data_IF_022650343569
#
_entry.id   IF_022650343569
#
_cell.length_a   1.000
_cell.length_b   1.000
_cell.length_c   1.000
_cell.angle_alpha   90.00
_cell.angle_beta   90.00
_cell.angle_gamma   90.00
#
_symmetry.space_group_name_H-M   'P 1'
#
loop_
_entity.id
_entity.type
_entity.pdbx_description
1 polymer ?
#
# COMPACT_ATOMS: atom_id res chain seq x y z
N UNK A 1 -9.13 -33.57 6.26
CA UNK A 1 -10.35 -33.21 5.41
C UNK A 1 -10.44 -31.54 5.93
N UNK A 2 -10.83 -31.77 7.46
CA UNK A 2 -11.72 -30.03 7.58
C UNK A 2 -10.59 -28.78 7.52
N UNK A 3 -9.30 -29.49 8.11
CA UNK A 3 -8.57 -27.91 8.16
C UNK A 3 -7.93 -27.44 6.79
N UNK A 4 -8.13 -28.46 5.62
CA UNK A 4 -7.67 -27.95 4.13
C UNK A 4 -8.59 -27.13 3.42
N UNK A 5 -9.54 -28.06 3.98
CA UNK A 5 -11.24 -26.49 3.81
C UNK A 5 -11.22 -25.15 4.17
N UNK A 6 -10.95 -25.51 5.37
CA UNK A 6 -10.93 -24.32 6.23
C UNK A 6 -9.58 -22.95 5.11
N UNK A 7 -8.74 -23.70 5.21
CA UNK A 7 -7.20 -23.16 4.32
C UNK A 7 -7.55 -22.76 2.71
N UNK A 8 -8.00 -23.00 2.16
CA UNK A 8 -8.79 -23.22 1.05
C UNK A 8 -9.93 -21.66 0.97
N UNK A 9 -10.93 -21.96 2.06
CA UNK A 9 -11.72 -20.63 2.25
C UNK A 9 -11.06 -19.82 2.44
N UNK A 10 -10.54 -19.52 3.79
CA UNK A 10 -9.17 -18.55 3.85
C UNK A 10 -8.84 -17.77 2.64
N UNK A 11 -8.30 -18.65 1.91
CA UNK A 11 -7.25 -18.16 0.82
C UNK A 11 -7.93 -17.64 -0.25
N UNK A 12 -9.30 -18.40 -0.80
CA UNK A 12 -10.55 -17.65 -1.75
C UNK A 12 -10.94 -15.93 -1.04
N UNK A 13 -11.18 -15.83 0.33
CA UNK A 13 -11.96 -14.57 1.15
C UNK A 13 -10.63 -13.96 0.68
N UNK A 14 -9.18 -14.13 0.71
CA UNK A 14 -8.21 -12.73 0.86
C UNK A 14 -8.28 -12.85 -0.44
N UNK A 15 -7.88 -13.54 -1.89
CA UNK A 15 -7.80 -13.34 -3.07
C UNK A 15 -9.09 -12.32 -3.04
N UNK A 16 -10.16 -12.93 -3.07
CA UNK A 16 -11.72 -11.73 -3.28
C UNK A 16 -11.48 -10.42 -2.85
N UNK A 17 -10.80 -10.52 -1.42
CA UNK A 17 -10.62 -8.97 -0.67
C UNK A 17 -9.75 -8.36 -1.73
N UNK A 18 -8.38 -9.05 -2.33
CA UNK A 18 -7.63 -8.26 -3.10
C UNK A 18 -8.08 -7.67 -3.99
N UNK A 19 -9.26 -8.50 -4.72
CA UNK A 19 -9.47 -7.93 -6.07
C UNK A 19 -10.67 -6.38 -5.56
N UNK A 20 -11.20 -6.41 -4.48
CA UNK A 20 -11.82 -5.11 -4.27
C UNK A 20 -11.27 -3.92 -4.35
N UNK A 21 -9.59 -3.85 -4.60
CA UNK A 21 -9.07 -2.96 -4.98
C UNK A 21 -9.31 -2.32 -6.18
N UNK A 22 -8.91 -3.58 -7.36
CA UNK A 22 -9.32 -2.72 -8.64
C UNK A 22 -11.23 -2.49 -9.28
N UNK A 23 -11.93 -2.80 -8.48
CA UNK A 23 -13.58 -3.53 -8.53
C UNK A 23 -13.58 -1.60 -8.00
N UNK A 24 -13.02 -1.30 -7.15
CA UNK A 24 -13.10 0.33 -6.32
C UNK A 24 -12.62 1.49 -7.27
N UNK A 25 -11.39 0.55 -7.51
CA UNK A 25 -10.37 2.15 -8.04
C UNK A 25 -10.93 2.23 -9.87
N UNK A 26 -11.71 1.35 -10.10
CA UNK A 26 -12.55 1.52 -11.03
C UNK A 26 -14.27 1.60 -11.23
N UNK A 27 -14.51 1.82 -10.18
CA UNK A 27 -15.69 2.91 -9.87
C UNK A 27 -15.43 3.96 -9.53
N UNK A 28 -14.29 4.34 -9.37
CA UNK A 28 -13.64 5.67 -8.71
C UNK A 28 -13.80 6.81 -10.02
N UNK A 29 -14.24 6.37 -11.34
CA UNK A 29 -14.28 7.08 -12.62
C UNK A 29 -15.37 8.23 -12.21
N UNK A 30 -15.06 8.97 -12.13
CA UNK A 30 -15.63 10.39 -11.70
C UNK A 30 -15.97 10.20 -9.64
N UNK A 31 -14.91 11.73 -9.59
CA UNK A 31 -15.16 12.09 -8.38
C UNK A 31 -16.29 12.16 -7.62
N UNK A 32 -17.09 11.85 -7.12
CA UNK A 32 -17.69 12.11 -5.76
C UNK A 32 -17.93 13.48 -5.31
N UNK A 33 -19.23 14.71 -5.89
CA UNK A 33 -18.72 15.89 -5.44
C UNK A 33 -18.59 16.36 -4.05
N UNK A 34 -18.82 15.68 -3.13
CA UNK A 34 -18.74 15.89 -1.43
C UNK A 34 -17.68 14.74 -0.69
N UNK A 35 -17.13 13.84 -1.90
CA UNK A 35 -15.66 13.74 -1.14
C UNK A 35 -14.64 14.69 -0.26
N UNK A 36 -13.92 14.49 0.35
CA UNK A 36 -12.54 15.16 0.44
C UNK A 36 -12.02 15.75 -0.55
N UNK A 37 -11.62 14.47 -1.23
CA UNK A 37 -10.77 15.18 -2.53
C UNK A 37 -11.55 16.02 -3.51
N UNK A 38 -12.83 15.85 -3.38
CA UNK A 38 -13.39 17.33 -4.62
C UNK A 38 -13.66 18.54 -3.57
N UNK A 39 -13.57 18.52 -2.47
CA UNK A 39 -13.26 19.63 -1.43
C UNK A 39 -12.16 19.90 -1.99
N UNK A 40 -10.87 19.40 -1.36
CA UNK A 40 -9.62 19.73 -1.86
C UNK A 40 -9.24 20.33 -3.08
N UNK A 41 -9.75 19.67 -4.17
CA UNK A 41 -9.88 19.87 -5.68
C UNK A 41 -10.68 21.60 -5.58
N UNK A 42 -11.47 22.03 -4.93
CA UNK A 42 -12.29 23.05 -5.20
C UNK A 42 -11.62 24.34 -4.17
N UNK A 43 -10.90 23.85 -3.16
CA UNK A 43 -9.73 24.52 -2.39
C UNK A 43 -8.47 25.48 -2.89
N UNK A 44 -8.09 24.77 -4.01
CA UNK A 44 -7.07 25.22 -4.81
C UNK A 44 -7.32 26.10 -6.12
N UNK A 45 -6.59 27.00 -6.15
CA UNK A 45 -6.43 28.09 -7.40
C UNK A 45 -5.82 28.09 -8.35
N UNK A 46 -4.39 27.79 -7.97
CA UNK A 46 -2.97 27.50 -9.05
C UNK A 46 -3.39 26.35 -9.52
N UNK A 47 -2.78 26.35 -10.86
CA UNK A 47 -3.03 24.91 -12.04
C UNK A 47 -1.59 23.79 -11.02
N UNK A 48 -0.45 24.35 -10.50
CA UNK A 48 0.39 23.32 -9.95
C UNK A 48 -0.31 22.86 -9.05
N UNK A 49 -0.78 23.16 -7.57
CA UNK A 49 -1.44 22.58 -7.08
C UNK A 49 -2.60 21.56 -7.51
N UNK A 50 -3.33 22.04 -8.74
CA UNK A 50 -4.22 20.73 -8.90
C UNK A 50 -3.43 19.66 -9.83
N UNK A 51 -2.53 19.61 -10.41
CA UNK A 51 -1.39 18.82 -10.74
C UNK A 51 -1.28 17.91 -9.48
N UNK A 52 -0.76 18.46 -8.29
CA UNK A 52 -0.33 17.65 -7.13
C UNK A 52 -1.20 16.87 -6.36
N UNK A 53 -3.18 17.44 -6.98
CA UNK A 53 -3.63 16.89 -6.52
C UNK A 53 -4.08 15.31 -7.61
N UNK A 54 -4.21 15.77 -8.48
CA UNK A 54 -4.39 14.69 -10.10
C UNK A 54 -3.28 13.54 -9.66
N UNK A 55 -1.69 13.95 -9.57
CA UNK A 55 -0.80 13.20 -9.09
C UNK A 55 -1.45 12.63 -7.86
N UNK A 56 -1.62 12.54 -6.41
CA UNK A 56 -2.18 12.16 -5.36
C UNK A 56 -3.01 11.10 -5.53
N UNK A 57 -4.23 11.61 -6.13
CA UNK A 57 -5.27 11.03 -6.91
C UNK A 57 -4.76 9.42 -7.59
N UNK A 58 -4.36 9.76 -8.72
CA UNK A 58 -3.47 8.52 -9.42
C UNK A 58 -2.44 7.30 -8.51
N UNK A 59 -1.81 8.51 -7.76
CA UNK A 59 -0.64 7.41 -7.18
C UNK A 59 -1.36 6.73 -5.88
N UNK A 60 -2.50 7.27 -5.21
CA UNK A 60 -3.52 6.64 -4.22
C UNK A 60 -4.36 5.42 -5.13
N UNK A 61 -4.51 5.13 -6.10
CA UNK A 61 -5.56 4.37 -6.76
C UNK A 61 -4.06 3.10 -6.92
N UNK A 62 -3.01 3.52 -8.11
CA UNK A 62 -2.14 2.64 -8.25
C UNK A 62 -1.76 1.83 -6.85
N UNK A 63 -1.09 2.47 -5.70
CA UNK A 63 -0.30 2.04 -4.92
C UNK A 63 -1.79 1.07 -4.03
N UNK A 64 -2.96 1.29 -4.09
CA UNK A 64 -3.82 0.02 -3.53
C UNK A 64 -3.95 -0.79 -4.41
N UNK A 65 -4.04 -0.84 -5.60
CA UNK A 65 -4.04 -2.05 -6.70
C UNK A 65 -3.04 -2.81 -7.04
N UNK A 66 -1.87 -2.17 -6.69
CA UNK A 66 -0.75 -2.80 -5.84
C UNK A 66 -0.51 -3.55 -4.76
N UNK A 67 -0.71 -3.04 -3.87
CA UNK A 67 -1.49 -4.07 -2.90
C UNK A 67 -2.38 -4.80 -3.00
N UNK A 68 -2.83 -4.96 -3.64
CA UNK A 68 -4.40 -5.50 -4.01
C UNK A 68 -3.43 -6.91 -4.87
N UNK A 69 -2.89 -6.96 -5.79
CA UNK A 69 -2.36 -7.69 -6.75
C UNK A 69 -1.02 -8.58 -5.64
N UNK A 70 -0.68 -7.92 -4.87
CA UNK A 70 0.24 -8.46 -4.28
C UNK A 70 -0.16 -9.22 -3.13
N UNK A 71 -1.55 -8.87 -2.49
CA UNK A 71 -1.79 -9.31 -1.69
C UNK A 71 -3.16 -11.19 -2.10
N UNK A 72 -3.25 -11.03 -3.71
CA UNK A 72 -3.58 -11.77 -4.73
C UNK A 72 -2.18 -12.81 -4.69
N UNK A 73 -1.03 -12.34 -5.09
CA UNK A 73 -0.19 -12.94 -5.11
C UNK A 73 0.46 -14.07 -3.99
N UNK A 74 0.45 -13.00 -2.78
CA UNK A 74 0.46 -13.66 -1.54
C UNK A 74 -0.35 -14.81 -1.11
N UNK A 75 -1.65 -15.30 -1.20
CA UNK A 75 -2.13 -15.99 -1.19
C UNK A 75 -2.04 -17.33 -2.33
N UNK A 76 -1.90 -16.87 -3.49
CA UNK A 76 -1.15 -18.02 -4.82
C UNK A 76 -0.03 -18.28 -4.59
N UNK A 77 1.10 -17.87 -3.44
CA UNK A 77 2.36 -18.57 -3.16
C UNK A 77 2.10 -19.48 -1.97
N UNK A 78 0.82 -19.63 -1.14
CA UNK A 78 0.48 -20.46 -0.92
C UNK A 78 -0.43 -21.92 -1.16
N UNK A 79 -0.70 -21.91 -2.96
CA UNK A 79 -1.07 -22.78 -3.21
C UNK A 79 -0.04 -23.78 -4.35
N UNK A 80 -0.74 -24.87 -4.70
CA UNK A 80 0.27 -25.58 -5.27
C UNK A 80 0.08 -25.14 -6.79
N UNK A 81 0.88 -24.76 -8.19
CA UNK A 81 2.39 -25.29 -7.85
C UNK A 81 2.77 -23.58 -6.97
N UNK A 82 3.54 -23.95 -5.85
CA UNK A 82 3.83 -22.61 -5.03
C UNK A 82 4.58 -21.82 -5.86
N UNK A 83 4.83 -20.23 -5.93
CA UNK A 83 5.64 -18.90 -6.71
C UNK A 83 7.23 -19.36 -6.45
N UNK A 84 7.56 -19.09 -7.13
CA UNK A 84 9.23 -18.83 -7.34
C UNK A 84 9.90 -17.11 -6.18
N UNK A 85 9.17 -16.77 -6.10
CA UNK A 85 9.02 -15.70 -5.40
C UNK A 85 8.81 -15.50 -3.64
N UNK A 86 9.86 -15.26 -2.83
CA UNK A 86 9.60 -15.16 -1.27
C UNK A 86 8.28 -13.95 -0.99
N UNK A 87 7.30 -15.10 -0.24
CA UNK A 87 6.04 -14.73 0.45
C UNK A 87 6.70 -13.83 1.09
N UNK A 88 7.70 -13.45 1.88
CA UNK A 88 8.11 -12.57 2.33
C UNK A 88 7.97 -11.21 1.89
N UNK A 89 8.63 -11.15 1.05
CA UNK A 89 8.91 -10.08 -0.04
C UNK A 89 7.51 -9.66 -1.14
N UNK A 90 6.66 -10.14 -0.94
CA UNK A 90 5.46 -10.23 -1.40
C UNK A 90 4.61 -9.48 -0.16
N UNK A 91 4.68 -10.41 0.95
CA UNK A 91 4.06 -9.19 2.15
C UNK A 91 4.35 -7.80 2.35
N UNK A 92 6.12 -7.94 2.53
CA UNK A 92 6.49 -6.46 2.24
C UNK A 92 5.49 -5.45 1.25
N UNK A 93 5.48 -6.12 0.13
CA UNK A 93 5.01 -5.09 -1.15
C UNK A 93 3.49 -4.52 -1.07
N UNK A 94 2.78 -5.78 -0.65
CA UNK A 94 1.59 -5.19 0.52
C UNK A 94 0.98 -4.58 1.52
N UNK A 95 2.54 -4.43 2.57
CA UNK A 95 2.46 -3.36 3.31
C UNK A 95 2.85 -2.64 3.25
N UNK A 96 3.63 -2.01 2.62
CA UNK A 96 4.26 -0.83 1.96
C UNK A 96 3.82 -0.27 1.17
N UNK A 97 2.60 -0.53 0.10
CA UNK A 97 1.45 0.02 -0.80
C UNK A 97 0.31 0.73 -0.18
N UNK A 98 0.17 -0.79 0.95
CA UNK A 98 -0.90 0.00 2.08
C UNK A 98 -0.76 0.98 2.19
N UNK A 99 0.36 1.24 3.39
CA UNK A 99 1.00 2.15 4.36
C UNK A 99 1.13 3.58 3.50
N UNK A 100 1.41 3.45 1.85
CA UNK A 100 1.55 4.98 0.69
C UNK A 100 -0.25 5.11 1.24
N UNK A 101 -1.28 4.29 1.15
CA UNK A 101 -2.18 5.18 0.33
C UNK A 101 -2.74 5.65 1.85
N UNK A 102 -2.70 4.96 2.90
CA UNK A 102 -3.21 5.35 4.14
C UNK A 102 -2.41 6.77 4.57
N UNK A 103 -1.22 7.12 4.40
CA UNK A 103 -0.60 7.86 4.38
C UNK A 103 -0.83 9.42 3.77
N UNK A 104 -1.38 8.92 2.55
CA UNK A 104 -1.63 10.14 1.33
C UNK A 104 -3.41 10.41 2.11
N UNK A 105 -4.41 9.80 2.08
CA UNK A 105 -5.68 9.48 2.17
C UNK A 105 -5.89 10.16 3.45
N UNK A 106 -4.72 10.50 4.28
CA UNK A 106 -5.47 11.20 5.60
C UNK A 106 -6.10 12.38 5.66
N UNK A 107 -7.55 12.02 5.72
CA UNK A 107 -8.38 13.29 5.58
C UNK A 107 -8.02 14.48 6.66
N UNK A 108 -7.88 13.66 8.07
CA UNK A 108 -7.44 14.79 8.93
C UNK A 108 -6.02 15.85 9.01
N UNK A 109 -5.37 15.29 8.08
CA UNK A 109 -4.25 16.06 7.88
C UNK A 109 -4.48 17.36 7.28
N UNK A 110 -4.17 18.36 7.08
CA UNK A 110 -4.65 19.66 6.04
C UNK A 110 -4.18 19.55 4.40
N UNK A 111 -4.67 19.95 3.93
CA UNK A 111 -4.23 19.95 2.67
C UNK A 111 -2.80 20.23 2.30
N UNK A 112 -2.74 21.40 2.22
CA UNK A 112 -1.10 21.74 2.32
C UNK A 112 -0.05 20.24 2.93
N UNK A 113 -0.11 19.81 3.75
CA UNK A 113 0.51 18.91 4.68
C UNK A 113 0.24 17.71 3.43
N UNK A 114 -0.56 17.48 3.07
CA UNK A 114 -1.22 16.09 1.80
C UNK A 114 -0.27 16.45 0.78
N UNK A 115 -0.82 17.75 0.19
CA UNK A 115 0.65 18.60 -1.11
C UNK A 115 1.84 18.11 -0.74
N UNK A 116 2.52 18.11 0.46
CA UNK A 116 3.92 17.79 0.67
C UNK A 116 3.83 16.32 1.03
N UNK A 117 3.17 15.59 1.05
CA UNK A 117 3.27 14.23 1.47
C UNK A 117 3.29 13.52 -0.16
N UNK A 118 2.26 14.30 -0.91
CA UNK A 118 2.27 13.43 -2.71
C UNK A 118 3.54 14.27 -3.38
N UNK A 119 4.20 15.40 -3.32
CA UNK A 119 5.12 15.81 -3.80
C UNK A 119 6.41 15.32 -3.36
N UNK A 120 6.51 14.83 -1.80
CA UNK A 120 7.90 13.98 -1.72
C UNK A 120 7.69 12.41 -2.21
N UNK A 121 6.40 12.13 -2.71
CA UNK A 121 6.20 10.70 -2.99
C UNK A 121 6.38 10.57 -4.71
N UNK A 122 5.95 11.73 -5.06
CA UNK A 122 6.60 12.10 -6.61
C UNK A 122 7.82 12.18 -6.87
N UNK A 123 8.71 12.94 -6.04
CA UNK A 123 9.66 13.08 -6.22
C UNK A 123 10.79 11.56 -5.92
N UNK A 124 10.18 11.13 -5.53
CA UNK A 124 10.75 9.46 -5.23
C UNK A 124 10.47 8.63 -6.07
N UNK A 125 9.69 8.77 -6.51
CA UNK A 125 9.08 7.66 -7.49
C UNK A 125 9.80 8.31 -9.05
N UNK A 126 10.05 9.27 -9.11
CA UNK A 126 11.14 9.80 -10.28
C UNK A 126 12.21 9.35 -10.11
N UNK A 127 12.84 9.26 -8.84
CA UNK A 127 14.14 9.02 -8.56
C UNK A 127 14.05 7.75 -8.70
N UNK A 128 13.26 6.85 -8.06
CA UNK A 128 13.56 5.63 -8.34
C UNK A 128 13.29 4.73 -10.15
N UNK A 129 12.41 5.50 -10.73
CA UNK A 129 12.51 5.63 -11.98
C UNK A 129 13.65 6.08 -12.71
N UNK A 130 14.25 6.99 -12.20
CA UNK A 130 15.64 7.61 -13.38
C UNK A 130 16.54 6.19 -12.87
N UNK A 131 16.77 6.08 -11.52
CA UNK A 131 18.06 4.52 -11.38
C UNK A 131 17.20 3.62 -11.95
N UNK A 132 16.59 3.30 -12.45
CA UNK A 132 15.76 2.12 -13.17
C UNK A 132 16.27 2.23 -14.56
N UNK A 133 15.91 3.34 -15.14
CA UNK A 133 16.35 3.82 -16.33
C UNK A 133 17.61 3.90 -16.96
N UNK A 134 18.43 4.81 -16.45
CA UNK A 134 20.20 4.47 -15.82
C UNK A 134 20.28 2.58 -15.95
N UNK A 135 20.03 2.08 -14.96
CA UNK A 135 20.53 0.56 -14.92
C UNK A 135 20.14 0.48 -16.75
N UNK A 136 19.05 0.68 -17.20
CA UNK A 136 18.67 -0.06 -18.49
C UNK A 136 19.28 -0.01 -19.53
N UNK A 137 19.82 1.54 -19.71
CA UNK A 137 20.92 2.04 -20.53
C UNK A 137 22.48 1.36 -20.74
N UNK A 138 22.88 1.13 -18.99
CA UNK A 138 23.93 0.50 -19.15
C UNK A 138 23.86 -0.89 -19.57
N UNK A 139 22.46 -1.48 -19.41
CA UNK A 139 22.32 -2.45 -19.84
C UNK A 139 22.26 -3.13 -21.68
N UNK A 140 22.01 -1.89 -22.34
CA UNK A 140 21.95 -1.58 -23.46
C UNK A 140 21.76 -0.27 -23.76
N UNK A 141 23.79 0.09 -24.03
CA UNK A 141 23.94 1.63 -24.17
C UNK A 141 23.01 2.35 -25.83
N UNK A 142 22.72 1.09 -26.45
CA UNK A 142 22.98 1.71 -27.77
C UNK A 142 21.55 1.92 -28.53
N UNK A 143 20.69 1.67 -27.63
CA UNK A 143 19.15 2.11 -27.46
C UNK A 143 18.76 3.54 -27.53
N UNK A 144 18.37 4.36 -28.61
CA UNK A 144 17.92 5.34 -28.68
C UNK A 144 16.83 5.86 -27.59
N UNK A 145 15.90 4.57 -27.68
CA UNK A 145 14.41 4.89 -26.74
C UNK A 145 14.84 5.21 -25.01
N UNK A 146 15.81 4.45 -24.50
CA UNK A 146 16.39 4.12 -23.16
C UNK A 146 17.06 5.50 -22.46
N UNK A 147 17.66 6.22 -23.98
CA UNK A 147 18.44 7.67 -23.42
C UNK A 147 17.38 8.58 -23.72
N UNK A 148 16.36 8.24 -24.22
CA UNK A 148 14.93 9.35 -24.31
C UNK A 148 14.24 9.29 -22.93
N UNK A 149 14.16 8.06 -22.34
CA UNK A 149 13.20 7.72 -21.41
C UNK A 149 13.69 8.60 -20.29
N UNK A 150 15.27 8.27 -19.79
CA UNK A 150 16.05 8.55 -19.47
C UNK A 150 16.60 10.47 -19.09
N UNK A 151 16.18 10.80 -20.17
CA UNK A 151 15.84 12.49 -20.42
C UNK A 151 14.36 13.08 -20.08
N UNK A 152 13.18 12.48 -20.13
CA UNK A 152 12.34 12.26 -20.18
C UNK A 152 11.81 12.85 -18.54
N UNK A 153 12.15 11.67 -17.70
CA UNK A 153 12.50 11.11 -16.48
C UNK A 153 13.33 12.39 -15.63
N UNK A 154 14.34 13.02 -16.70
CA UNK A 154 14.76 14.05 -15.77
C UNK A 154 14.20 15.20 -15.88
N UNK A 155 13.73 15.61 -16.91
CA UNK A 155 12.53 16.76 -17.32
C UNK A 155 11.52 16.86 -16.33
N UNK A 156 11.04 15.65 -16.31
CA UNK A 156 9.70 15.60 -15.35
C UNK A 156 10.22 16.16 -13.65
N UNK A 157 11.22 15.52 -13.30
CA UNK A 157 11.98 15.47 -11.84
C UNK A 157 12.16 17.19 -11.41
N UNK A 158 12.70 18.02 -12.77
CA UNK A 158 12.59 19.62 -12.57
C UNK A 158 11.47 20.16 -12.62
N UNK A 159 10.35 19.87 -13.36
CA UNK A 159 9.07 20.39 -13.79
C UNK A 159 8.64 20.29 -12.03
N UNK A 160 8.63 19.13 -12.16
CA UNK A 160 7.88 18.50 -10.51
C UNK A 160 8.26 19.81 -9.32
N UNK A 161 9.80 19.98 -9.42
CA UNK A 161 10.68 20.60 -7.95
C UNK A 161 10.03 22.09 -8.55
N UNK A 162 10.07 22.38 -9.48
CA UNK A 162 9.33 23.97 -10.27
C UNK A 162 8.08 24.32 -9.31
N UNK A 163 6.98 23.23 -9.89
CA UNK A 163 5.63 23.22 -9.26
C UNK A 163 5.90 23.42 -7.68
N UNK A 164 6.31 22.47 -6.66
CA UNK A 164 6.52 22.22 -5.56
C UNK A 164 7.12 23.79 -5.01
N UNK A 165 7.95 24.40 -5.76
CA UNK A 165 8.41 25.72 -5.34
C UNK A 165 7.51 27.05 -5.56
N UNK A 166 6.55 27.25 -6.51
CA UNK A 166 5.70 27.62 -7.26
C UNK A 166 4.16 27.70 -6.52
N UNK A 167 4.17 26.81 -5.76
CA UNK A 167 3.09 25.94 -4.34
C UNK A 167 3.44 26.72 -2.91
N UNK A 168 4.87 27.12 -3.19
CA UNK A 168 5.54 27.40 -1.67
C UNK A 168 5.74 26.20 -0.68
N UNK A 169 5.44 25.01 -1.32
CA UNK A 169 6.20 23.81 -0.26
C UNK A 169 7.26 23.78 -0.56
N UNK A 170 7.51 23.35 0.55
CA UNK A 170 9.49 23.08 0.63
C UNK A 170 9.48 21.62 0.49
N UNK A 171 11.02 21.33 -0.47
CA UNK A 171 10.83 19.70 -1.19
C UNK A 171 11.65 19.65 0.47
N UNK A 172 10.92 18.29 1.07
CA UNK A 172 11.08 17.28 2.31
C UNK A 172 11.50 15.87 1.90
N UNK A 173 12.07 14.61 2.50
CA UNK A 173 12.71 13.63 2.46
C UNK A 173 11.18 13.30 2.70
N UNK A 174 11.40 11.52 1.56
CA UNK A 174 10.17 11.21 1.83
C UNK A 174 10.71 10.31 3.37
N UNK A 175 9.39 9.71 3.84
CA UNK A 175 9.91 9.29 4.92
C UNK A 175 10.43 7.50 4.37
N UNK A 176 10.98 6.91 5.12
CA UNK A 176 11.77 5.39 4.67
C UNK A 176 10.42 4.73 4.79
N UNK A 177 10.57 3.47 4.27
CA UNK A 177 9.13 2.20 4.21
C UNK A 177 9.27 1.74 5.80
N UNK A 178 10.59 1.83 6.42
CA UNK A 178 9.96 1.56 8.09
C UNK A 178 8.89 2.59 9.07
N UNK A 179 9.77 3.72 8.23
CA UNK A 179 9.25 4.78 9.36
C UNK A 179 7.70 4.60 8.95
N UNK A 180 7.55 5.06 7.87
CA UNK A 180 5.92 5.03 7.24
C UNK A 180 5.27 3.52 7.69
N UNK A 181 5.67 2.79 8.27
CA UNK A 181 5.07 1.78 8.56
C UNK A 181 4.45 1.59 9.64
N UNK A 182 5.55 2.12 10.78
CA UNK A 182 5.39 2.40 12.01
C UNK A 182 4.41 3.36 12.66
N UNK A 183 4.42 4.70 11.89
CA UNK A 183 3.23 5.61 11.38
C UNK A 183 2.31 5.72 11.56
N UNK A 184 2.05 4.61 10.61
CA UNK A 184 0.77 3.93 9.66
C UNK A 184 0.17 2.56 10.36
N UNK A 185 0.64 1.72 10.92
CA UNK A 185 0.36 0.62 10.99
C UNK A 185 1.09 -0.01 12.84
N UNK A 186 1.91 0.91 13.02
CA UNK A 186 2.94 0.49 14.25
C UNK A 186 2.88 -1.30 14.17
N UNK A 187 3.66 -1.21 13.05
CA UNK A 187 4.39 -3.07 12.56
C UNK A 187 5.34 -2.61 12.58
N UNK A 188 6.19 -1.76 13.11
CA UNK A 188 7.97 -2.23 12.65
C UNK A 188 8.27 -3.51 12.87
N UNK A 189 8.03 -4.09 13.91
CA UNK A 189 8.50 -5.30 13.91
C UNK A 189 8.01 -6.78 13.19
N UNK A 190 7.18 -6.21 12.54
CA UNK A 190 6.03 -7.47 11.64
C UNK A 190 7.44 -7.29 10.27
N UNK A 191 7.42 -5.91 9.91
CA UNK A 191 7.97 -5.51 9.00
C UNK A 191 9.66 -5.62 8.85
N UNK A 192 10.23 -5.62 9.74
CA UNK A 192 11.38 -5.91 9.98
C UNK A 192 11.78 -7.44 9.38
N UNK A 193 10.92 -8.28 10.58
CA UNK A 193 11.04 -9.70 10.60
C UNK A 193 10.71 -10.30 9.06
N UNK A 194 9.90 -9.55 8.28
CA UNK A 194 9.41 -10.38 6.81
C UNK A 194 10.73 -9.83 5.89
N UNK A 195 10.97 -8.37 5.99
CA UNK A 195 12.08 -8.22 5.54
C UNK A 195 13.17 -8.72 5.47
N UNK A 196 13.51 -9.06 6.87
CA UNK A 196 14.92 -9.71 7.13
C UNK A 196 14.82 -11.46 6.69
N UNK A 197 13.63 -11.80 6.86
CA UNK A 197 13.45 -13.27 6.22
C UNK A 197 13.67 -13.23 4.80
N UNK A 198 13.01 -12.29 3.79
CA UNK A 198 13.11 -11.87 2.41
C UNK A 198 14.49 -11.89 2.23
N UNK A 199 15.66 -11.04 2.61
CA UNK A 199 16.60 -11.34 2.48
C UNK A 199 17.77 -12.46 2.70
N UNK A 200 16.93 -13.67 3.47
CA UNK A 200 17.70 -14.92 4.08
C UNK A 200 18.60 -14.22 5.41
N UNK A 201 18.08 -13.55 5.85
CA UNK A 201 19.23 -13.60 7.35
C UNK A 201 18.78 -14.67 8.40
N UNK A 202 19.97 -15.14 8.53
CA UNK A 202 19.79 -16.17 9.69
C UNK A 202 19.37 -16.16 11.16
N UNK A 203 19.68 -14.90 11.83
CA UNK A 203 18.64 -14.37 12.66
C UNK A 203 17.44 -13.81 12.92
N UNK A 204 16.67 -13.50 11.66
CA UNK A 204 14.81 -13.32 11.18
C UNK A 204 14.43 -15.03 11.67
N UNK A 205 15.14 -15.90 11.27
CA UNK A 205 14.50 -17.46 10.97
C UNK A 205 14.85 -17.67 12.57
N UNK A 206 15.83 -17.74 13.52
CA UNK A 206 15.87 -18.03 14.80
C UNK A 206 14.94 -17.04 15.59
N UNK A 207 14.88 -15.97 15.38
CA UNK A 207 13.68 -15.37 15.87
C UNK A 207 12.63 -15.49 15.53
N UNK A 208 11.71 -16.07 14.71
CA UNK A 208 10.63 -16.76 14.39
C UNK A 208 10.53 -17.55 14.75
N UNK A 209 11.49 -19.08 14.99
CA UNK A 209 11.83 -20.24 15.42
C UNK A 209 11.32 -20.03 16.87
N UNK A 210 11.76 -19.17 17.58
CA UNK A 210 11.86 -18.80 18.98
C UNK A 210 10.07 -18.11 19.62
N UNK A 211 9.65 -17.62 18.50
CA UNK A 211 7.92 -17.05 18.28
C UNK A 211 7.40 -18.86 18.34
N UNK A 212 7.64 -19.31 17.77
CA UNK A 212 7.00 -20.59 17.65
C UNK A 212 7.32 -21.52 18.14
N UNK A 213 6.78 -21.08 19.84
CA UNK A 213 6.63 -22.25 21.06
C UNK A 213 6.26 -23.57 20.71
N UNK A 214 4.98 -23.53 19.66
CA UNK A 214 4.20 -24.62 19.64
C UNK A 214 3.53 -24.61 18.27
N UNK A 215 4.20 -24.06 17.10
CA UNK A 215 3.69 -24.13 15.54
C UNK A 215 4.81 -24.71 14.55
N UNK A 216 4.03 -26.19 14.34
CA UNK A 216 4.87 -27.07 13.79
C UNK A 216 5.37 -27.35 11.77
N UNK A 217 5.22 -26.17 11.42
CA UNK A 217 5.90 -25.79 10.17
C UNK A 217 5.80 -24.38 9.84
N UNK A 218 6.65 -24.35 8.34
CA UNK A 218 7.03 -23.25 7.40
C UNK A 218 5.75 -22.81 7.05
N UNK A 219 4.39 -23.53 6.66
CA UNK A 219 2.92 -23.21 6.61
C UNK A 219 2.55 -22.34 6.98
N UNK A 220 2.42 -22.47 8.75
CA UNK A 220 1.95 -21.78 9.99
C UNK A 220 2.95 -20.04 10.03
N UNK A 221 3.98 -20.26 9.60
CA UNK A 221 4.63 -18.82 9.82
C UNK A 221 4.04 -18.21 8.51
N UNK A 222 3.93 -18.34 7.29
CA UNK A 222 3.15 -18.12 6.39
C UNK A 222 1.63 -17.55 6.14
N UNK A 223 1.44 -18.77 6.86
CA UNK A 223 -0.75 -18.14 7.26
C UNK A 223 -0.11 -16.94 7.97
N UNK A 224 0.07 -16.38 8.81
CA UNK A 224 0.86 -15.50 9.78
C UNK A 224 1.27 -14.62 9.01
N UNK A 225 1.56 -14.21 7.74
CA UNK A 225 2.36 -12.96 6.80
C UNK A 225 0.65 -12.86 6.30
N UNK A 226 -0.27 -13.83 5.38
CA UNK A 226 -0.98 -13.51 5.04
C UNK A 226 -2.24 -12.93 6.04
N UNK A 227 -2.13 -13.19 6.93
CA UNK A 227 -3.61 -12.68 8.10
C UNK A 227 -2.84 -11.34 8.74
N UNK A 228 -1.49 -10.86 8.26
CA UNK A 228 -0.89 -10.01 8.97
C UNK A 228 -0.51 -8.51 7.60
N UNK A 229 -0.81 -9.16 6.74
CA UNK A 229 -0.47 -8.09 5.34
C UNK A 229 -2.31 -8.46 5.23
N UNK A 230 -3.40 -9.07 5.49
CA UNK A 230 -4.82 -8.63 5.42
C UNK A 230 -5.22 -7.44 6.00
N UNK A 231 -4.74 -7.39 6.90
CA UNK A 231 -4.86 -6.48 7.86
C UNK A 231 -4.61 -4.52 6.82
N UNK A 232 -3.33 -4.41 6.79
CA UNK A 232 -2.89 -3.35 6.17
C UNK A 232 -3.81 -2.71 5.22
N UNK A 233 -3.75 -3.86 3.84
CA UNK A 233 -4.73 -4.32 2.60
C UNK A 233 -6.17 -3.23 3.43
N UNK A 234 -6.37 -3.83 4.16
CA UNK A 234 -7.98 -3.94 4.29
C UNK A 234 -8.00 -2.06 4.70
N UNK A 235 -7.21 -1.80 5.67
CA UNK A 235 -6.98 -0.46 6.58
C UNK A 235 -6.71 0.52 5.02
N UNK A 236 -5.97 0.31 3.66
CA UNK A 236 -5.87 0.92 3.01
C UNK A 236 -6.96 1.11 2.08
N UNK A 237 -7.95 -0.13 2.04
CA UNK A 237 -9.07 0.36 0.87
C UNK A 237 -9.77 0.99 1.68
N UNK A 238 -10.40 0.85 2.92
CA UNK A 238 -11.15 1.77 3.88
C UNK A 238 -10.69 3.15 4.11
N UNK A 239 -9.71 3.53 3.72
CA UNK A 239 -9.23 4.93 3.77
C UNK A 239 -9.09 5.14 2.09
N UNK A 240 -9.42 4.61 0.79
CA UNK A 240 -9.33 4.86 -0.02
C UNK A 240 -10.58 5.76 -0.63
N UNK A 241 -11.72 3.95 0.30
CA UNK A 241 -13.36 4.52 0.21
C UNK A 241 -13.42 6.29 1.07
N UNK A 242 -13.48 6.08 1.73
CA UNK A 242 -13.74 7.20 2.89
C UNK A 242 -13.26 8.50 2.08
N UNK A 243 -11.56 8.63 1.44
CA UNK A 243 -11.49 9.33 0.48
C UNK A 243 -12.02 10.13 -0.71
N UNK A 244 -12.57 8.97 -1.50
CA UNK A 244 -13.00 9.25 -2.83
C UNK A 244 -14.47 8.82 -3.23
N UNK A 245 -14.91 7.94 -1.85
CA UNK A 245 -16.09 7.82 -1.93
C UNK A 245 -16.90 7.45 -1.06
N UNK A 246 -17.37 8.35 -0.20
CA UNK A 246 -17.53 8.03 1.45
C UNK A 246 -19.08 7.33 1.62
N UNK A 247 -19.94 7.13 0.90
CA UNK A 247 -21.16 6.69 0.93
C UNK A 247 -20.96 5.09 0.38
N UNK A 248 -19.76 4.70 -0.22
CA UNK A 248 -19.58 3.33 -0.33
C UNK A 248 -19.48 2.21 1.11
N UNK A 249 -18.87 3.31 1.67
CA UNK A 249 -17.65 2.84 3.25
C UNK A 249 -18.87 1.70 3.61
N UNK A 250 -20.18 1.86 3.85
CA UNK A 250 -20.57 0.46 4.79
C UNK A 250 -21.19 -0.92 3.90
N UNK A 251 -21.33 -0.44 2.87
CA UNK A 251 -20.96 -1.37 1.80
C UNK A 251 -20.19 -2.34 1.88
N UNK A 252 -18.79 -1.31 1.46
CA UNK A 252 -17.63 -2.16 1.61
C UNK A 252 -17.54 -2.97 2.91
N UNK A 253 -17.14 -2.14 4.15
CA UNK A 253 -17.37 -2.77 5.25
C UNK A 253 -17.98 -4.14 5.85
N UNK A 254 -19.44 -3.88 4.81
CA UNK A 254 -20.14 -5.05 5.40
C UNK A 254 -19.75 -6.15 4.34
N UNK A 255 -19.20 -6.00 2.64
CA UNK A 255 -18.54 -6.80 2.20
C UNK A 255 -17.22 -7.88 2.49
N UNK A 256 -16.52 -6.98 3.52
CA UNK A 256 -15.73 -7.81 4.19
C UNK A 256 -15.67 -8.35 5.13
N UNK A 257 -16.54 -7.57 5.69
CA UNK A 257 -17.17 -9.03 7.08
C UNK A 257 -17.68 -9.76 6.62
N UNK A 258 -18.70 -10.15 5.52
CA UNK A 258 -19.53 -11.22 4.76
C UNK A 258 -17.94 -12.31 4.30
N UNK A 259 -16.74 -11.88 3.61
CA UNK A 259 -15.75 -12.42 3.37
C UNK A 259 -14.63 -13.28 3.90
N UNK A 260 -15.06 -12.54 5.59
CA UNK A 260 -14.08 -13.34 6.72
C UNK A 260 -15.23 -14.80 7.33
N UNK A 261 -16.43 -13.91 7.29
CA UNK A 261 -17.61 -14.45 8.11
C UNK A 261 -17.96 -16.34 7.08
N UNK A 262 -18.28 -15.94 5.93
CA UNK A 262 -17.85 -17.15 4.69
C UNK A 262 -16.76 -17.84 4.70
N UNK A 263 -15.42 -17.36 5.30
CA UNK A 263 -13.97 -18.25 5.26
C UNK A 263 -13.97 -18.63 6.63
N UNK A 264 -14.82 -18.64 7.62
CA UNK A 264 -15.10 -19.20 9.64
C UNK A 264 -14.03 -18.12 9.93
N UNK A 265 -13.81 -17.62 9.68
CA UNK A 265 -12.39 -16.44 10.30
C UNK A 265 -13.08 -15.28 11.05
N UNK A 266 -12.83 -16.48 12.48
CA UNK A 266 -13.82 -15.96 13.65
C UNK A 266 -13.24 -14.31 13.85
N UNK A 267 -14.16 -13.92 14.84
CA UNK A 267 -14.00 -12.15 15.70
C UNK A 267 -12.51 -11.88 16.55
N UNK A 268 -11.55 -12.95 16.07
CA UNK A 268 -10.86 -12.74 16.70
C UNK A 268 -9.19 -11.88 15.94
N UNK A 269 -8.16 -12.01 16.33
CA UNK A 269 -7.16 -10.93 16.05
C UNK A 269 -6.98 -10.05 14.49
N UNK A 270 -7.30 -10.92 13.80
CA UNK A 270 -7.34 -10.30 12.17
C UNK A 270 -8.39 -9.36 11.85
N UNK A 271 -10.16 -9.83 12.87
CA UNK A 271 -10.73 -8.80 12.81
C UNK A 271 -10.76 -7.65 13.64
N UNK A 272 -10.32 -8.00 14.90
CA UNK A 272 -10.21 -7.07 16.16
C UNK A 272 -9.16 -5.54 15.27
N UNK A 273 -7.94 -6.02 14.66
CA UNK A 273 -7.33 -5.21 14.53
C UNK A 273 -7.62 -4.22 12.83
N UNK A 274 -8.85 -5.01 12.48
CA UNK A 274 -9.52 -4.16 11.34
C UNK A 274 -10.48 -2.98 11.78
N UNK A 275 -11.57 -3.57 13.10
CA UNK A 275 -12.25 -2.25 13.93
C UNK A 275 -11.59 -1.17 14.54
N UNK A 276 -10.62 -1.43 15.20
CA UNK A 276 -9.45 -0.84 15.68
C UNK A 276 -9.37 0.34 14.82
N UNK A 277 -8.74 -0.12 13.19
CA UNK A 277 -8.81 1.43 12.50
C UNK A 277 -9.70 2.25 12.50
N UNK A 278 -10.40 2.53 13.25
CA UNK A 278 -11.71 3.78 13.28
C UNK A 278 -10.68 4.75 14.25
N UNK A 279 -9.80 4.74 14.58
CA UNK A 279 -8.88 6.03 15.30
C UNK A 279 -7.95 6.62 14.66
N UNK A 280 -8.50 7.97 14.70
CA UNK A 280 -7.50 9.15 14.48
C UNK A 280 -6.05 8.82 14.38
N UNK A 281 -5.29 8.95 13.17
CA UNK A 281 -4.03 8.59 13.16
C UNK A 281 -3.41 10.54 14.10
N UNK A 282 -2.88 9.97 15.28
CA UNK A 282 -2.71 10.74 16.37
C UNK A 282 -1.41 11.67 15.97
N UNK A 283 -2.20 12.85 15.76
CA UNK A 283 -1.48 14.39 15.12
C UNK A 283 -0.25 14.56 16.28
N UNK A 284 0.72 14.02 16.48
CA UNK A 284 2.03 14.37 16.24
C UNK A 284 2.57 15.65 15.52
N UNK A 285 2.53 16.51 16.54
CA UNK A 285 3.02 17.82 16.21
C UNK A 285 4.66 17.55 15.72
N UNK A 286 4.85 18.21 14.20
CA UNK A 286 6.48 18.82 13.81
C UNK A 286 5.53 19.94 12.89
#
# INVERSE_FOLDING_TARGET
>A
MTSEMTRQSILNAVERIGSLAEIHVARSIGIETDSPIARDGKSIETREAIELIDYLQRRIGQSLVASGDALQALARSLQAPALQTSPGGIARDVNESAAIVCWLTDFETPLEERLHRASRRWLTDLEEARKLAVFTLQTDPANPSFQADLNDLIGKEIEVREWIEQVGLEARLMLSSTELLNRVFDAEFEYRLFSNLSHGNPYALQGLRRMQHEADSAATAFFYWIAASVDPFSKALMSYVRYLRPHDEADLEATINRLFDDAGIAEGEVRKHLRASTVPFGTEQY
#
